data_IF_543054626447
#
_entry.id   IF_543054626447
#
_cell.length_a   1.000
_cell.length_b   1.000
_cell.length_c   1.000
_cell.angle_alpha   90.00
_cell.angle_beta   90.00
_cell.angle_gamma   90.00
#
_symmetry.space_group_name_H-M   'P 1'
#
loop_
_entity.id
_entity.type
_entity.pdbx_description
1 polymer ?
#
# COMPACT_ATOMS: atom_id res chain seq x y z
N UNK A 1 -1.37 -18.67 20.79
CA UNK A 1 -1.50 -18.32 19.96
C UNK A 1 -0.81 -17.33 19.31
N UNK A 2 -0.66 -17.67 19.23
CA UNK A 2 -0.08 -17.26 18.33
C UNK A 2 -1.08 -16.18 17.52
N UNK A 3 -2.13 -16.58 17.75
CA UNK A 3 -2.41 -15.67 16.66
C UNK A 3 -3.10 -14.44 17.25
N UNK A 4 -2.13 -14.26 18.35
CA UNK A 4 -2.19 -13.14 19.49
C UNK A 4 -1.48 -12.06 18.83
N UNK A 5 -0.46 -12.23 18.61
CA UNK A 5 0.40 -11.59 18.14
C UNK A 5 -0.09 -10.58 16.53
N UNK A 6 -0.71 -11.07 16.10
CA UNK A 6 -1.39 -10.69 14.45
C UNK A 6 -2.78 -10.41 15.21
N UNK A 7 -3.06 -10.39 16.12
CA UNK A 7 -4.48 -9.46 16.65
C UNK A 7 -4.47 -7.90 15.94
N UNK A 8 -2.98 -7.18 16.12
CA UNK A 8 -3.55 -5.67 16.11
C UNK A 8 -3.79 -5.55 14.32
N UNK A 9 -3.24 -6.58 13.63
CA UNK A 9 -3.45 -6.17 12.28
C UNK A 9 -4.65 -6.94 11.80
N UNK A 10 -5.01 -7.61 12.40
CA UNK A 10 -6.81 -7.90 12.67
C UNK A 10 -7.54 -6.91 12.94
N UNK A 11 -7.45 -6.48 14.19
CA UNK A 11 -8.10 -5.53 14.62
C UNK A 11 -8.18 -4.66 14.35
N UNK A 12 -7.43 -3.85 13.05
CA UNK A 12 -7.51 -2.87 12.27
C UNK A 12 -8.49 -2.83 10.84
N UNK A 13 -8.78 -3.90 11.06
CA UNK A 13 -9.85 -4.50 9.32
C UNK A 13 -8.96 -4.53 8.42
N UNK A 14 -7.85 -4.42 8.42
CA UNK A 14 -7.45 -4.69 6.93
C UNK A 14 -6.54 -6.19 6.40
N UNK A 15 -6.92 -6.87 5.39
CA UNK A 15 -6.34 -8.04 5.68
C UNK A 15 -4.90 -8.09 5.67
N UNK A 16 -4.23 -9.43 5.50
CA UNK A 16 -2.67 -9.92 5.21
C UNK A 16 -2.53 -8.93 4.80
N UNK A 17 -3.13 -9.27 3.03
CA UNK A 17 -2.32 -8.78 1.63
C UNK A 17 -2.47 -7.40 2.47
N UNK A 18 -3.11 -6.43 2.50
CA UNK A 18 -3.81 -5.33 2.58
C UNK A 18 -2.33 -4.70 3.25
N UNK A 19 -2.10 -5.33 4.36
CA UNK A 19 -0.85 -5.09 5.70
C UNK A 19 0.27 -5.37 5.01
N UNK A 20 1.02 -6.26 4.14
CA UNK A 20 1.62 -6.59 3.57
C UNK A 20 1.92 -5.43 2.49
N UNK A 21 0.92 -4.81 1.51
CA UNK A 21 1.13 -3.91 0.58
C UNK A 21 1.46 -2.48 1.61
N UNK A 22 1.09 -2.01 2.35
CA UNK A 22 1.35 -0.90 2.98
C UNK A 22 2.89 -1.22 3.61
N UNK A 23 3.13 -2.09 4.09
CA UNK A 23 4.61 -2.54 4.47
C UNK A 23 5.64 -2.48 3.10
N UNK A 24 4.96 -3.00 2.30
CA UNK A 24 5.75 -2.47 0.58
C UNK A 24 6.18 -1.27 0.90
N UNK A 25 5.08 -0.67 0.63
CA UNK A 25 5.07 0.97 0.43
C UNK A 25 6.00 1.25 1.07
N UNK A 26 5.87 1.44 2.53
CA UNK A 26 7.27 2.01 3.62
C UNK A 26 8.65 1.61 2.77
N UNK A 27 8.70 0.54 2.56
CA UNK A 27 10.15 -0.03 2.67
C UNK A 27 10.70 -0.45 0.97
N UNK A 28 9.72 -0.26 -0.03
CA UNK A 28 10.16 -1.18 -1.47
C UNK A 28 11.99 -0.35 -1.67
N UNK A 29 11.79 0.42 -1.57
CA UNK A 29 13.35 0.94 -2.16
C UNK A 29 14.35 0.28 -1.50
N UNK A 30 14.50 -0.85 -0.01
CA UNK A 30 15.10 -1.21 -0.15
C UNK A 30 15.54 -3.17 -0.96
N UNK A 31 14.29 -2.93 -2.12
CA UNK A 31 14.65 -4.10 -2.41
C UNK A 31 15.40 -3.66 -3.84
N UNK A 32 16.47 -4.71 -4.27
CA UNK A 32 16.83 -4.41 -5.46
C UNK A 32 16.11 -4.52 -6.57
N UNK A 33 16.95 -3.90 -7.92
CA UNK A 33 15.74 -3.75 -8.87
C UNK A 33 14.11 -3.04 -8.97
N UNK A 34 13.36 -3.17 -9.84
CA UNK A 34 12.59 -2.27 -10.29
C UNK A 34 11.30 -2.66 -9.52
N UNK A 35 10.71 -1.98 -8.88
CA UNK A 35 9.46 -2.16 -8.13
C UNK A 35 8.72 -2.46 -8.74
N UNK A 36 8.31 -2.84 -9.69
CA UNK A 36 7.21 -3.81 -10.66
C UNK A 36 7.93 -4.70 -10.42
N UNK A 37 9.21 -5.26 -10.60
CA UNK A 37 9.63 -6.53 -10.11
C UNK A 37 9.06 -7.15 -8.66
N UNK A 38 9.57 -6.67 -8.15
CA UNK A 38 9.39 -6.65 -6.68
C UNK A 38 7.68 -7.22 -6.51
N UNK A 39 6.99 -5.95 -7.02
CA UNK A 39 5.49 -6.53 -6.77
C UNK A 39 5.77 -8.25 -7.39
N UNK A 40 5.81 -8.43 -8.59
CA UNK A 40 5.27 -9.41 -9.35
C UNK A 40 5.85 -10.73 -8.45
N UNK A 41 7.40 -10.48 -7.79
CA UNK A 41 7.97 -11.42 -7.15
C UNK A 41 7.27 -11.59 -5.93
N UNK A 42 6.88 -10.58 -5.07
CA UNK A 42 6.71 -10.73 -3.47
C UNK A 42 5.14 -11.43 -3.68
N UNK A 43 4.09 -10.56 -4.39
CA UNK A 43 2.29 -10.68 -4.60
C UNK A 43 1.98 -11.20 -5.36
N UNK A 44 2.69 -11.90 -6.65
CA UNK A 44 2.05 -12.61 -8.08
C UNK A 44 1.43 -11.52 -8.43
N UNK A 45 1.51 -10.17 -8.31
CA UNK A 45 0.04 -9.36 -9.29
C UNK A 45 0.93 -8.66 -10.19
N UNK A 46 0.54 -8.36 -11.24
CA UNK A 46 0.58 -7.20 -12.30
C UNK A 46 1.03 -5.93 -11.66
N UNK A 47 1.84 -4.86 -11.83
CA UNK A 47 1.79 -3.66 -11.21
C UNK A 47 0.61 -2.96 -11.59
N UNK A 48 -0.22 -2.87 -12.97
CA UNK A 48 -1.52 -2.18 -12.62
C UNK A 48 -2.68 -2.46 -11.73
N UNK A 49 -2.50 -4.43 -11.68
CA UNK A 49 -3.66 -4.43 -10.63
C UNK A 49 -3.32 -4.64 -8.89
N UNK A 50 -2.17 -4.83 -8.66
CA UNK A 50 -0.91 -3.84 -7.35
C UNK A 50 -1.89 -2.56 -7.31
N UNK A 51 -1.56 -1.59 -8.19
CA UNK A 51 -1.80 0.04 -7.98
C UNK A 51 -3.30 0.17 -8.23
N UNK A 52 -4.11 -0.61 -8.55
CA UNK A 52 -5.25 -0.40 -8.61
C UNK A 52 -6.04 -0.90 -7.02
N UNK A 53 -5.29 -2.17 -6.37
CA UNK A 53 -5.91 -2.56 -4.51
C UNK A 53 -5.04 -1.46 -3.91
N UNK A 54 -3.86 -0.95 -3.69
CA UNK A 54 -3.19 0.12 -3.38
C UNK A 54 -4.19 1.66 -3.45
N UNK A 55 -4.57 1.64 -4.53
CA UNK A 55 -5.50 2.86 -4.51
C UNK A 55 -6.53 2.99 -3.83
N UNK A 56 -7.52 1.72 -3.75
CA UNK A 56 -8.31 1.13 -3.14
C UNK A 56 -8.14 1.56 -1.51
N UNK A 57 -6.96 0.94 -1.41
CA UNK A 57 -6.38 0.88 0.16
C UNK A 57 -6.68 2.18 1.18
N UNK A 58 -5.55 3.06 -0.08
CA UNK A 58 -5.27 4.11 1.12
C UNK A 58 -6.71 5.29 0.89
N UNK A 59 -8.19 4.65 0.48
CA UNK A 59 -8.89 5.55 0.63
C UNK A 59 -9.65 4.85 1.74
N UNK A 60 -8.84 3.65 2.78
CA UNK A 60 -9.81 3.31 3.73
C UNK A 60 -9.44 3.87 4.86
N UNK A 61 -10.31 4.37 6.01
CA UNK A 61 -10.03 4.93 7.31
C UNK A 61 -9.05 4.06 7.94
N UNK A 62 -9.41 2.28 7.49
CA UNK A 62 -8.52 1.26 8.36
C UNK A 62 -6.91 1.96 7.93
N UNK A 63 -6.21 1.75 6.69
CA UNK A 63 -5.20 1.77 6.22
C UNK A 63 -4.70 3.34 6.99
N UNK A 64 -5.55 4.41 7.23
CA UNK A 64 -5.46 5.54 7.56
C UNK A 64 -4.84 5.48 8.96
N UNK A 65 -5.37 4.69 9.95
CA UNK A 65 -5.37 4.52 11.24
C UNK A 65 -4.14 3.57 11.57
N UNK A 66 -3.58 3.04 10.43
CA UNK A 66 -2.50 1.97 10.50
C UNK A 66 -1.24 2.35 10.27
N UNK A 67 -1.61 3.02 9.18
CA UNK A 67 -0.27 4.18 8.59
C UNK A 67 -0.11 5.02 7.92
N UNK A 68 -0.89 6.37 9.05
CA UNK A 68 -0.98 7.41 9.12
C UNK A 68 -0.04 8.29 7.83
N UNK A 69 1.06 8.58 8.01
CA UNK A 69 2.16 8.83 7.37
C UNK A 69 2.25 8.69 5.95
N UNK A 70 2.22 7.06 6.08
CA UNK A 70 2.55 7.01 4.73
C UNK A 70 1.19 6.54 3.82
N UNK A 71 0.31 6.88 4.26
CA UNK A 71 -1.18 6.98 3.59
C UNK A 71 -1.53 8.37 3.07
N UNK A 72 -1.25 9.38 4.11
CA UNK A 72 -1.06 10.23 3.65
C UNK A 72 -0.48 11.15 2.57
N UNK A 73 1.04 10.22 2.27
CA UNK A 73 2.03 10.63 1.39
C UNK A 73 1.37 10.17 0.33
N UNK A 74 1.17 9.25 0.35
CA UNK A 74 0.65 8.56 -0.84
C UNK A 74 -0.48 9.02 -1.18
N UNK A 75 -1.84 9.96 -1.07
CA UNK A 75 -2.38 10.41 -1.34
C UNK A 75 -2.13 11.48 -1.94
N UNK A 76 -1.08 12.17 -1.48
CA UNK A 76 -0.50 13.56 -1.79
C UNK A 76 0.07 13.20 -3.29
N UNK A 77 0.71 11.98 -3.50
CA UNK A 77 1.22 11.82 -4.75
C UNK A 77 0.32 11.36 -5.85
N UNK A 78 -0.57 10.66 -5.01
CA UNK A 78 -1.70 10.88 -6.10
C UNK A 78 -2.35 11.73 -6.62
N UNK A 79 -2.90 12.83 -6.00
CA UNK A 79 -3.47 13.91 -6.28
C UNK A 79 -2.50 14.24 -7.06
N UNK A 80 -1.07 15.22 -6.60
CA UNK A 80 -0.63 15.46 -7.64
C UNK A 80 -0.46 15.29 -9.03
N UNK A 81 -0.16 13.39 -8.87
CA UNK A 81 -0.43 13.01 -10.44
C UNK A 81 -1.34 13.26 -11.52
N UNK A 82 -2.83 13.33 -10.24
CA UNK A 82 -4.09 13.81 -11.21
C UNK A 82 -4.20 14.85 -11.63
N UNK A 83 -2.97 16.08 -10.68
CA UNK A 83 -3.28 17.41 -11.16
C UNK A 83 -2.46 17.64 -12.00
N UNK A 84 -1.65 17.54 -12.53
CA UNK A 84 -0.47 17.57 -12.99
C UNK A 84 -0.99 17.24 -14.51
N UNK A 85 -2.13 15.82 -14.65
CA UNK A 85 -2.49 15.50 -15.82
C UNK A 85 -3.72 16.16 -16.37
N UNK A 86 -4.26 16.92 -15.26
CA UNK A 86 -5.62 18.00 -15.46
C UNK A 86 -4.83 19.18 -16.08
N UNK A 87 -3.90 19.38 -15.55
CA UNK A 87 -3.33 20.74 -16.04
C UNK A 87 -3.07 20.51 -17.10
N UNK A 88 -2.56 19.93 -18.06
CA UNK A 88 -2.63 19.69 -19.43
C UNK A 88 -3.51 20.30 -20.75
#
# INVERSE_FOLDING_TARGET
MSAVENNEIQSSGLTDLEVRILDFESNWWRFAGAKESAIKELFDLTAPRYYQLLNDLIDREDAMAAAPMLVKRLRRLREARMQARSAR
#
